data_IF_144606402820
#
_entry.id   IF_144606402820
#
_cell.length_a   1.000
_cell.length_b   1.000
_cell.length_c   1.000
_cell.angle_alpha   90.00
_cell.angle_beta   90.00
_cell.angle_gamma   90.00
#
_symmetry.space_group_name_H-M   'P 1'
#
loop_
_entity.id
_entity.type
_entity.pdbx_description
1 polymer ?
#
# COMPACT_ATOMS: atom_id res chain seq x y z
N UNK A 1 1.02 -17.21 -0.65
CA UNK A 1 1.29 -16.26 -1.75
C UNK A 1 1.31 -15.28 -1.20
N UNK A 2 2.57 -14.40 -1.62
CA UNK A 2 2.61 -13.16 -0.82
C UNK A 2 2.09 -12.08 -2.02
N UNK A 3 1.42 -10.61 -0.98
CA UNK A 3 0.85 -9.29 -1.88
C UNK A 3 1.48 -8.31 -0.96
N UNK A 4 1.70 -7.32 -1.99
CA UNK A 4 2.47 -6.09 -1.55
C UNK A 4 1.16 -5.07 -1.18
N UNK A 5 1.48 -4.41 -0.16
CA UNK A 5 0.36 -3.19 0.00
C UNK A 5 0.18 -1.73 -0.18
N UNK A 6 -0.26 -1.24 -0.63
CA UNK A 6 -0.05 0.59 -1.34
C UNK A 6 -0.34 1.12 0.58
N UNK A 7 0.10 2.63 0.07
CA UNK A 7 -0.12 3.30 1.17
C UNK A 7 -1.28 4.17 1.66
N UNK A 8 -2.11 3.96 0.93
CA UNK A 8 -3.57 4.12 1.29
C UNK A 8 -4.27 2.54 2.36
N UNK A 9 -3.84 1.67 2.21
CA UNK A 9 -4.12 0.40 2.57
C UNK A 9 -4.02 0.86 4.16
N UNK A 10 -2.43 1.24 4.47
CA UNK A 10 -1.92 1.60 5.88
C UNK A 10 -2.51 2.87 6.22
N UNK A 11 -3.11 4.05 5.73
CA UNK A 11 -2.89 5.55 6.53
C UNK A 11 -4.86 4.96 6.56
N UNK A 12 -5.44 3.94 5.98
CA UNK A 12 -6.97 4.15 6.51
C UNK A 12 -7.27 2.97 7.66
N UNK A 13 -6.21 2.33 7.82
CA UNK A 13 -6.18 1.78 9.90
C UNK A 13 -6.09 3.39 10.73
N UNK A 14 -5.42 4.25 10.35
CA UNK A 14 -6.01 5.65 11.55
C UNK A 14 -7.08 6.30 10.65
N UNK A 15 -7.85 5.87 9.97
CA UNK A 15 -8.82 7.14 9.24
C UNK A 15 -10.26 6.79 9.69
N UNK A 16 -10.80 7.57 11.11
CA UNK A 16 -12.01 7.26 11.58
C UNK A 16 -12.98 7.87 11.15
N UNK A 17 -12.83 8.84 9.60
CA UNK A 17 -13.57 9.18 8.57
C UNK A 17 -14.58 8.21 7.83
N UNK A 18 -13.92 6.99 7.48
CA UNK A 18 -14.53 5.68 7.18
C UNK A 18 -14.49 4.85 7.88
N UNK A 19 -15.89 4.26 8.80
CA UNK A 19 -15.34 3.36 9.45
C UNK A 19 -14.94 2.25 8.46
N UNK A 20 -15.33 2.08 7.61
CA UNK A 20 -15.77 0.36 6.66
C UNK A 20 -14.47 0.24 6.34
N UNK A 21 -13.93 1.57 5.64
CA UNK A 21 -12.01 1.39 4.91
C UNK A 21 -11.88 0.55 6.42
N UNK A 22 -11.85 1.53 7.73
CA UNK A 22 -10.81 1.58 8.36
C UNK A 22 -10.58 0.10 9.10
N UNK A 23 -12.08 -0.83 8.72
CA UNK A 23 -11.63 -2.11 9.56
C UNK A 23 -11.40 -3.06 8.52
N UNK A 24 -11.72 -2.46 7.64
CA UNK A 24 -11.08 -3.91 6.60
C UNK A 24 -9.82 -3.52 6.63
N UNK A 25 -9.26 -2.36 6.59
CA UNK A 25 -7.69 -2.25 6.25
C UNK A 25 -6.98 -2.90 7.92
N UNK A 26 -7.68 -2.64 8.57
CA UNK A 26 -7.16 -3.22 10.24
C UNK A 26 -7.35 -4.64 10.15
N UNK A 27 -8.13 -5.59 9.47
CA UNK A 27 -8.48 -7.04 9.15
C UNK A 27 -7.42 -7.62 8.43
N UNK A 28 -7.07 -6.98 7.17
CA UNK A 28 -6.17 -7.04 5.90
C UNK A 28 -5.08 -6.89 6.87
N UNK A 29 -4.32 -6.16 7.42
CA UNK A 29 -3.23 -6.17 7.96
C UNK A 29 -2.91 -7.40 9.17
N UNK A 30 -3.81 -7.26 10.06
CA UNK A 30 -3.56 -8.36 11.14
C UNK A 30 -3.33 -9.45 10.43
N UNK A 31 -4.43 -9.79 9.73
CA UNK A 31 -4.38 -11.15 8.93
C UNK A 31 -3.02 -11.88 8.16
N UNK A 32 -2.43 -10.32 7.50
CA UNK A 32 -1.65 -10.66 6.91
C UNK A 32 -0.14 -10.55 8.02
N UNK A 33 0.07 -10.26 9.01
CA UNK A 33 0.95 -10.35 9.92
C UNK A 33 0.70 -11.45 10.55
N UNK A 34 -0.19 -12.02 10.82
CA UNK A 34 -0.49 -13.68 11.25
C UNK A 34 0.13 -14.96 10.14
N UNK A 35 -0.03 -14.25 9.03
CA UNK A 35 -0.06 -15.30 7.69
C UNK A 35 1.71 -15.30 7.46
N UNK A 36 2.09 -14.05 7.73
CA UNK A 36 3.09 -13.67 6.96
C UNK A 36 3.21 -13.32 4.92
N UNK A 37 2.55 -13.12 5.34
CA UNK A 37 1.66 -12.84 3.56
C UNK A 37 1.82 -11.51 2.59
N UNK A 38 2.33 -10.54 3.68
CA UNK A 38 2.22 -9.10 3.15
C UNK A 38 3.58 -8.63 3.12
N UNK A 39 3.98 -7.97 2.14
CA UNK A 39 5.31 -6.67 1.58
C UNK A 39 4.79 -5.79 1.82
N UNK A 40 6.04 -5.06 2.21
CA UNK A 40 5.70 -3.38 2.06
C UNK A 40 6.51 -2.57 1.39
N UNK A 41 6.41 -2.24 0.39
CA UNK A 41 7.41 -1.01 -0.23
C UNK A 41 7.64 0.06 0.40
N UNK A 42 9.42 -0.02 0.63
CA UNK A 42 9.99 1.50 1.68
C UNK A 42 9.09 2.72 1.49
N UNK A 43 8.54 2.74 -0.26
CA UNK A 43 7.83 3.91 -0.56
C UNK A 43 6.65 4.17 0.13
N UNK A 44 5.87 2.89 0.46
CA UNK A 44 4.77 3.40 1.47
C UNK A 44 4.69 4.06 2.79
N UNK A 45 5.91 3.53 3.66
CA UNK A 45 6.02 3.72 4.78
C UNK A 45 6.50 5.62 4.77
N UNK A 46 7.03 5.96 3.82
CA UNK A 46 7.91 7.14 4.21
C UNK A 46 6.24 8.01 3.42
N UNK A 47 5.59 7.70 2.61
CA UNK A 47 4.17 8.07 1.80
C UNK A 47 3.12 8.26 3.30
N UNK A 48 3.37 7.36 4.01
CA UNK A 48 2.53 7.31 5.51
C UNK A 48 2.46 8.00 6.63
N UNK A 49 4.10 8.17 6.53
CA UNK A 49 4.76 9.15 7.29
C UNK A 49 3.53 10.68 7.30
N UNK A 50 3.63 11.10 6.30
CA UNK A 50 3.70 11.99 5.46
C UNK A 50 1.99 12.66 5.48
N UNK A 51 1.11 11.17 5.12
CA UNK A 51 0.05 11.33 4.61
C UNK A 51 -0.96 11.44 6.21
N UNK A 52 -0.42 10.63 7.17
CA UNK A 52 -1.04 10.75 8.60
C UNK A 52 -1.02 11.85 9.36
N UNK A 53 0.29 12.62 9.17
CA UNK A 53 1.34 14.42 9.67
C UNK A 53 0.33 15.36 9.31
N UNK A 54 -0.16 14.96 7.67
CA UNK A 54 -0.62 16.24 7.08
C UNK A 54 -1.80 16.95 7.28
N UNK A 55 -1.74 18.43 7.69
CA UNK A 55 -3.05 18.88 8.09
C UNK A 55 -4.24 18.71 7.41
N UNK A 56 -4.84 18.29 7.90
CA UNK A 56 -6.42 18.60 7.24
C UNK A 56 -7.19 19.04 8.50
N UNK A 57 -8.51 19.33 8.05
CA UNK A 57 -9.84 19.82 8.12
C UNK A 57 -10.35 18.83 9.92
N UNK A 58 -10.10 19.62 10.65
CA UNK A 58 -10.26 18.76 12.47
C UNK A 58 -8.59 18.07 12.62
N UNK A 59 -7.46 18.69 11.68
CA UNK A 59 -6.25 17.97 12.67
C UNK A 59 -6.05 16.94 11.96
N UNK A 60 -4.32 16.53 11.92
CA UNK A 60 -4.12 15.15 11.45
C UNK A 60 -4.65 13.85 11.66
N UNK A 61 -4.49 12.78 10.91
CA UNK A 61 -5.12 11.93 11.72
C UNK A 61 -4.06 11.12 13.00
N UNK A 62 -2.86 11.15 12.50
CA UNK A 62 -2.19 11.25 13.76
C UNK A 62 -1.04 12.19 14.35
N UNK A 63 -0.88 12.27 15.39
CA UNK A 63 0.02 13.43 15.89
C UNK A 63 1.75 12.57 15.33
N UNK A 64 2.26 13.98 14.87
CA UNK A 64 3.68 13.18 14.64
C UNK A 64 4.48 12.05 15.17
N UNK A 65 4.50 12.23 16.70
CA UNK A 65 5.46 11.26 17.25
C UNK A 65 5.00 10.07 16.99
N UNK A 66 3.13 10.20 16.85
CA UNK A 66 3.08 8.47 17.04
C UNK A 66 2.85 8.23 15.71
N UNK A 67 2.57 8.94 14.60
CA UNK A 67 3.39 8.47 13.62
C UNK A 67 4.57 7.67 13.10
N UNK A 68 5.39 8.68 13.63
CA UNK A 68 6.88 7.80 13.86
C UNK A 68 6.97 6.63 14.53
N UNK A 69 6.04 6.28 15.60
CA UNK A 69 6.17 4.71 16.11
C UNK A 69 5.35 3.89 15.90
N UNK A 70 4.52 4.60 14.87
CA UNK A 70 3.45 3.18 13.95
C UNK A 70 4.60 2.52 12.77
N UNK A 71 5.19 3.72 12.07
CA UNK A 71 6.62 3.48 10.98
C UNK A 71 7.12 2.50 11.24
N UNK A 72 7.94 2.91 12.70
CA UNK A 72 8.88 1.79 13.27
C UNK A 72 8.31 0.90 13.42
N UNK A 73 7.10 0.41 13.70
CA UNK A 73 6.22 -1.13 14.11
C UNK A 73 6.48 -1.33 12.60
N UNK A 74 5.67 -0.58 11.86
CA UNK A 74 5.96 -1.46 10.27
C UNK A 74 6.80 -2.53 9.80
N UNK A 75 7.78 -1.32 10.22
CA UNK A 75 9.01 -2.04 9.90
C UNK A 75 9.92 -3.55 10.83
N UNK A 76 8.92 -3.23 11.73
CA UNK A 76 9.32 -4.18 12.72
C UNK A 76 8.16 -5.64 12.31
N UNK A 77 7.26 -5.26 12.20
CA UNK A 77 6.39 -6.01 11.54
C UNK A 77 5.83 -6.90 10.54
N UNK A 78 6.73 -6.02 9.44
CA UNK A 78 6.31 -6.96 8.09
C UNK A 78 7.85 -6.66 7.59
N UNK A 79 7.82 -8.08 6.34
CA UNK A 79 9.13 -7.78 5.59
C UNK A 79 9.07 -6.66 4.20
N UNK A 80 9.90 -5.24 4.49
CA UNK A 80 10.17 -3.96 3.98
C UNK A 80 10.76 -4.23 2.82
N UNK A 81 10.62 -4.04 1.41
CA UNK A 81 11.15 -4.09 0.09
C UNK A 81 11.84 -2.64 -0.13
N UNK A 82 13.02 -2.46 -0.65
CA UNK A 82 13.69 -0.89 -0.63
C UNK A 82 14.13 -0.93 -1.90
N UNK A 83 14.12 0.46 -2.45
CA UNK A 83 13.88 0.69 -3.96
C UNK A 83 15.33 0.31 -4.42
N UNK A 84 15.52 0.20 -5.70
CA UNK A 84 16.86 0.28 -6.13
C UNK A 84 16.85 0.46 -7.71
N UNK A 85 17.84 -0.06 -8.66
CA UNK A 85 17.80 1.06 -10.01
C UNK A 85 16.89 -0.23 -10.74
N UNK A 86 17.03 -1.22 -10.40
CA UNK A 86 15.57 -1.77 -10.95
C UNK A 86 14.64 -1.69 -10.99
N UNK A 87 13.99 -1.59 -9.64
CA UNK A 87 12.85 -0.96 -9.52
C UNK A 87 12.52 0.45 -10.07
N UNK A 88 13.19 1.09 -10.44
CA UNK A 88 13.09 2.75 -10.90
C UNK A 88 13.06 2.40 -12.49
N UNK A 89 13.75 1.47 -12.96
CA UNK A 89 13.37 1.10 -14.38
C UNK A 89 12.47 0.62 -15.16
N UNK A 90 12.33 -0.53 -13.86
CA UNK A 90 10.77 -1.18 -14.32
C UNK A 90 9.40 -0.05 -13.83
N UNK A 91 9.77 0.53 -13.30
CA UNK A 91 8.70 1.90 -13.13
C UNK A 91 8.66 3.19 -14.25
N UNK A 92 10.15 3.21 -14.63
CA UNK A 92 9.55 4.19 -15.94
C UNK A 92 8.47 3.20 -16.94
N UNK A 93 9.43 2.59 -17.18
CA UNK A 93 8.75 1.20 -17.98
C UNK A 93 7.28 1.26 -17.83
N UNK A 94 6.63 1.02 -17.20
CA UNK A 94 5.17 1.04 -16.44
C UNK A 94 4.70 2.12 -16.53
N UNK A 95 4.66 3.28 -15.94
CA UNK A 95 4.25 4.59 -15.97
C UNK A 95 4.04 4.92 -17.95
N UNK A 96 5.01 4.33 -18.77
CA UNK A 96 4.60 4.56 -19.99
C UNK A 96 3.48 3.78 -20.66
N UNK A 97 3.74 1.90 -20.11
CA UNK A 97 2.95 1.06 -20.72
C UNK A 97 1.40 1.27 -19.90
N UNK A 98 1.17 2.09 -18.90
CA UNK A 98 -0.18 1.82 -18.02
C UNK A 98 -0.47 2.74 -17.84
N UNK A 99 -0.06 3.91 -18.09
CA UNK A 99 -0.30 5.49 -17.84
C UNK A 99 -0.70 6.02 -16.57
N UNK A 100 -0.13 5.11 -15.24
CA UNK A 100 -0.08 5.45 -14.24
C UNK A 100 0.83 6.75 -13.74
N UNK A 101 0.20 7.08 -13.03
CA UNK A 101 0.85 8.10 -12.32
C UNK A 101 2.30 7.91 -12.16
N UNK A 102 3.20 8.81 -11.80
CA UNK A 102 4.50 8.47 -11.36
C UNK A 102 4.86 8.20 -10.02
N UNK A 103 4.21 8.03 -9.05
CA UNK A 103 4.26 7.55 -7.64
C UNK A 103 3.82 6.11 -7.33
N UNK A 104 2.14 6.00 -8.34
CA UNK A 104 1.98 4.92 -8.57
C UNK A 104 2.76 3.83 -9.45
N UNK A 105 3.51 4.26 -10.41
CA UNK A 105 4.02 3.48 -11.25
C UNK A 105 4.94 3.08 -10.32
N UNK A 106 5.69 3.81 -9.20
CA UNK A 106 7.08 3.71 -8.64
C UNK A 106 6.73 2.61 -7.33
N UNK A 107 5.46 2.58 -7.33
CA UNK A 107 4.89 1.30 -6.19
C UNK A 107 5.08 0.21 -6.70
N UNK A 108 4.16 -0.01 -8.08
CA UNK A 108 3.50 -1.03 -8.47
C UNK A 108 4.96 -1.68 -8.94
N UNK A 109 6.28 -1.09 -9.11
CA UNK A 109 7.14 -1.47 -9.87
C UNK A 109 7.90 -2.50 -8.78
N UNK A 110 7.87 -1.79 -7.03
CA UNK A 110 8.46 -2.84 -6.44
C UNK A 110 7.72 -4.67 -6.35
N UNK A 111 6.21 -4.61 -6.79
CA UNK A 111 5.82 -5.69 -7.10
C UNK A 111 6.31 -6.35 -7.99
N UNK A 112 6.32 -5.70 -8.86
CA UNK A 112 7.15 -6.34 -10.26
C UNK A 112 8.30 -6.76 -10.48
N UNK A 113 9.46 -5.81 -9.96
CA UNK A 113 10.58 -6.40 -9.45
C UNK A 113 10.88 -7.15 -8.74
N UNK A 114 10.33 -7.61 -7.56
CA UNK A 114 10.07 -8.35 -6.54
C UNK A 114 9.60 -9.36 -6.89
N UNK A 115 8.81 -10.21 -8.12
CA UNK A 115 8.20 -11.08 -8.15
C UNK A 115 6.51 -11.10 -7.42
N UNK A 116 6.45 -10.19 -7.00
CA UNK A 116 5.17 -10.35 -5.96
C UNK A 116 4.17 -10.47 -6.73
N UNK A 117 2.96 -11.70 -6.95
CA UNK A 117 1.96 -11.28 -8.11
C UNK A 117 0.49 -10.82 -7.57
N UNK A 118 0.42 -9.90 -6.59
CA UNK A 118 -0.90 -9.29 -5.77
C UNK A 118 0.02 -8.05 -5.64
N UNK A 119 -1.08 -7.04 -5.37
CA UNK A 119 -1.07 -5.45 -5.04
C UNK A 119 -1.99 -4.85 -4.47
N UNK A 120 -2.12 -4.90 -3.19
CA UNK A 120 -3.93 -4.06 -2.55
C UNK A 120 -3.28 -2.64 -2.82
N UNK A 121 -4.22 -2.19 -3.43
CA UNK A 121 -4.58 -0.87 -3.77
C UNK A 121 -6.32 -0.46 -3.83
N UNK A 122 -6.18 0.64 -3.24
CA UNK A 122 -7.39 1.27 -4.05
C UNK A 122 -7.24 2.61 -5.75
N UNK A 123 -6.08 2.37 -5.57
CA UNK A 123 -5.27 3.73 -6.53
C UNK A 123 -6.02 2.98 -8.17
N UNK A 124 -5.78 1.83 -8.14
CA UNK A 124 -5.49 1.07 -9.38
C UNK A 124 -7.05 0.65 -10.04
N UNK A 125 -7.20 -0.13 -10.89
CA UNK A 125 -8.29 -1.06 -11.27
C UNK A 125 -8.49 -1.95 -10.50
N UNK A 126 -9.79 -2.55 -10.22
CA UNK A 126 -9.56 -3.66 -9.26
C UNK A 126 -9.83 -4.90 -10.43
N UNK A 127 -8.94 -6.18 -9.97
CA UNK A 127 -8.39 -7.28 -10.46
C UNK A 127 -8.18 -7.02 -12.05
N UNK A 128 -7.40 -6.21 -12.27
CA UNK A 128 -7.17 -5.89 -13.35
C UNK A 128 -5.30 -6.42 -13.10
N UNK A 129 -4.99 -6.86 -14.33
CA UNK A 129 -3.44 -7.32 -14.41
C UNK A 129 -2.37 -6.45 -14.75
N UNK A 130 -1.24 -6.29 -14.09
CA UNK A 130 -0.63 -4.91 -14.64
C UNK A 130 0.83 -5.56 -15.10
N UNK A 131 1.38 -5.66 -16.04
CA UNK A 131 2.66 -6.53 -16.46
C UNK A 131 2.34 -8.16 -15.67
N UNK A 132 3.04 -8.58 -14.01
CA UNK A 132 2.44 -9.90 -13.72
C UNK A 132 2.10 -9.56 -12.34
N UNK A 133 1.51 -8.23 -12.09
CA UNK A 133 1.11 -7.77 -10.57
C UNK A 133 -0.40 -7.85 -10.80
N UNK A 134 -1.04 -8.75 -10.64
CA UNK A 134 -2.75 -8.32 -10.15
C UNK A 134 -3.12 -7.39 -9.38
N UNK A 135 -3.77 -6.54 -9.40
CA UNK A 135 -4.32 -5.80 -8.33
C UNK A 135 -5.55 -5.60 -8.02
N UNK A 136 -5.48 -5.95 -6.40
CA UNK A 136 -6.85 -6.10 -5.78
C UNK A 136 -7.06 -4.99 -5.15
N UNK A 137 -8.48 -4.32 -5.04
CA UNK A 137 -9.06 -3.48 -4.36
C UNK A 137 -9.43 -4.05 -3.20
N UNK A 138 -8.83 -4.16 -1.89
CA UNK A 138 -9.57 -4.62 -0.93
C UNK A 138 -11.13 -3.95 -0.10
N UNK A 139 -10.85 -2.52 -0.59
CA UNK A 139 -12.53 -1.93 -0.18
C UNK A 139 -13.31 -2.34 -1.36
N UNK A 140 -13.55 -3.15 -2.38
CA UNK A 140 -14.14 -2.95 -3.15
C UNK A 140 -15.24 -3.90 -2.80
N UNK A 141 -16.86 -3.85 -2.79
CA UNK A 141 -17.84 -5.02 -2.29
C UNK A 141 -17.74 -6.21 -3.42
N UNK A 142 -17.79 -7.23 -2.51
CA UNK A 142 -18.33 -8.38 -3.25
C UNK A 142 -19.58 -8.19 -3.94
N UNK A 143 -19.43 -9.08 -5.41
CA UNK A 143 -21.08 -9.02 -5.98
C UNK A 143 -21.98 -10.08 -5.31
N UNK A 144 -22.86 -10.04 -4.62
CA UNK A 144 -24.05 -10.74 -4.34
C UNK A 144 -24.37 -11.58 -5.35
N UNK A 145 -24.32 -13.16 -4.55
CA UNK A 145 -24.79 -14.23 -5.60
C UNK A 145 -24.65 -15.38 -4.95
#
# INVERSE_FOLDING_TARGET
MSALVDTNVLVYRFDARDARKQQLAEALLREGIQQGSLRLPHQAIVEFVAACTRQLPGGPLLPAPDARREAEELLSMFEVLYPNEGVLRTALRGAAAYQLSWFDAHLWAYAEHYGIEQLYSEDFQHDRLYGTVRVINPFVESPPF
#
